data_IF_201062375803
#
_entry.id   IF_201062375803
#
_cell.length_a   1.000
_cell.length_b   1.000
_cell.length_c   1.000
_cell.angle_alpha   90.00
_cell.angle_beta   90.00
_cell.angle_gamma   90.00
#
_symmetry.space_group_name_H-M   'P 1'
#
loop_
_entity.id
_entity.type
_entity.pdbx_description
1 polymer ?
#
# COMPACT_ATOMS: atom_id res chain seq x y z
N UNK A 1 17.07 36.28 -47.36
CA UNK A 1 16.12 36.12 -46.93
C UNK A 1 15.77 34.51 -46.84
N UNK A 2 15.99 33.89 -47.45
CA UNK A 2 15.41 32.14 -47.20
C UNK A 2 16.05 31.22 -46.12
N UNK A 3 17.51 32.03 -46.19
CA UNK A 3 18.07 31.27 -44.69
C UNK A 3 17.73 31.59 -43.48
N UNK A 4 17.27 32.68 -43.28
CA UNK A 4 16.58 33.36 -41.65
C UNK A 4 15.28 32.29 -41.50
N UNK A 5 14.74 32.22 -42.23
CA UNK A 5 13.66 31.08 -42.33
C UNK A 5 13.82 29.68 -41.97
N UNK A 6 14.88 29.01 -42.87
CA UNK A 6 15.11 27.89 -42.75
C UNK A 6 15.76 27.84 -40.97
N UNK A 7 16.88 28.55 -40.56
CA UNK A 7 16.95 28.62 -39.25
C UNK A 7 16.10 28.55 -38.01
N UNK A 8 14.65 29.33 -38.36
CA UNK A 8 13.46 29.05 -37.62
C UNK A 8 12.89 28.02 -38.01
N UNK A 9 12.78 27.75 -38.65
CA UNK A 9 12.14 26.15 -38.85
C UNK A 9 13.10 24.96 -37.99
N UNK A 10 13.97 25.16 -38.44
CA UNK A 10 15.04 24.10 -37.47
C UNK A 10 15.25 24.25 -35.95
N UNK A 11 15.27 25.64 -35.26
CA UNK A 11 14.87 26.04 -33.80
C UNK A 11 13.58 25.85 -32.71
N UNK A 12 11.77 25.45 -33.97
CA UNK A 12 11.12 25.33 -33.98
C UNK A 12 10.90 23.62 -33.80
N UNK A 13 11.71 22.58 -34.63
CA UNK A 13 11.94 21.86 -34.51
C UNK A 13 12.62 20.50 -33.92
N UNK A 14 13.36 21.60 -32.75
CA UNK A 14 14.22 21.10 -32.12
C UNK A 14 14.22 21.03 -30.20
N UNK A 15 13.05 21.34 -29.59
CA UNK A 15 12.41 21.25 -28.56
C UNK A 15 11.20 20.71 -28.13
N UNK A 16 11.12 19.79 -28.24
CA UNK A 16 9.58 19.03 -27.71
C UNK A 16 9.96 17.55 -27.73
N UNK A 17 10.95 17.64 -26.69
CA UNK A 17 11.27 16.23 -25.78
C UNK A 17 9.74 15.88 -24.84
N UNK A 18 8.89 15.65 -25.45
CA UNK A 18 7.95 15.19 -24.44
C UNK A 18 8.18 14.52 -23.91
N UNK A 19 8.53 14.33 -22.23
CA UNK A 19 8.37 13.67 -21.27
C UNK A 19 7.49 13.13 -20.86
N UNK A 20 6.55 12.14 -22.10
CA UNK A 20 5.38 11.54 -21.74
C UNK A 20 5.37 10.99 -20.31
N UNK A 21 4.72 11.11 -19.46
CA UNK A 21 5.05 10.48 -17.92
C UNK A 21 4.03 9.80 -18.39
N UNK A 22 3.57 8.63 -19.11
CA UNK A 22 2.62 7.82 -19.01
C UNK A 22 2.40 7.21 -17.40
N UNK A 23 1.64 7.64 -17.00
CA UNK A 23 1.36 6.73 -15.69
C UNK A 23 0.92 5.74 -15.69
N UNK A 24 1.42 4.90 -15.36
CA UNK A 24 1.14 3.14 -15.35
C UNK A 24 0.22 3.15 -14.38
N UNK A 25 -1.14 3.14 -15.14
CA UNK A 25 -2.34 3.24 -14.29
C UNK A 25 -2.58 1.41 -13.68
N UNK A 26 -1.17 0.93 -13.18
CA UNK A 26 -0.95 -0.55 -12.36
C UNK A 26 -0.65 0.55 -11.09
N UNK A 27 -1.32 -0.84 -10.04
CA UNK A 27 -1.63 -0.29 -8.57
C UNK A 27 0.39 -0.47 -8.17
N UNK A 28 0.93 0.06 -7.66
CA UNK A 28 2.34 0.36 -7.29
C UNK A 28 2.11 -1.04 -5.98
N UNK A 29 3.34 -1.60 -6.40
CA UNK A 29 3.83 -2.43 -5.85
C UNK A 29 2.98 -3.97 -5.43
N UNK A 30 1.72 -3.91 -6.47
CA UNK A 30 0.59 -4.73 -6.11
C UNK A 30 0.82 -6.34 -5.90
N UNK A 31 1.71 -6.68 -6.42
CA UNK A 31 2.94 -8.27 -5.60
C UNK A 31 3.10 -7.85 -4.18
N UNK A 32 3.63 -7.40 -3.90
CA UNK A 32 4.17 -7.51 -2.29
C UNK A 32 5.94 -8.10 -2.42
N UNK A 33 6.43 -7.36 -3.56
CA UNK A 33 7.56 -7.91 -3.78
C UNK A 33 8.86 -6.77 -2.46
N UNK A 34 8.24 -5.55 -2.45
CA UNK A 34 9.44 -4.73 -2.00
C UNK A 34 8.84 -4.15 -0.97
N UNK A 35 9.86 -4.23 0.22
CA UNK A 35 9.26 -3.59 1.88
C UNK A 35 10.24 -2.71 2.31
N UNK A 36 9.83 -1.86 3.39
CA UNK A 36 10.96 -1.05 3.64
C UNK A 36 10.29 -1.42 5.29
N UNK A 37 11.41 -1.25 6.30
CA UNK A 37 11.72 -0.79 7.76
C UNK A 37 10.62 0.28 8.03
N UNK A 38 9.79 -0.18 9.03
CA UNK A 38 9.23 0.67 9.62
C UNK A 38 9.41 0.72 11.48
N UNK A 39 9.21 1.60 12.48
CA UNK A 39 9.92 1.26 13.45
C UNK A 39 9.12 0.35 14.43
N UNK A 40 8.12 -0.47 13.81
CA UNK A 40 7.11 -1.82 14.64
C UNK A 40 7.17 -2.42 13.62
N UNK A 41 7.97 -2.96 12.91
CA UNK A 41 8.16 -3.93 11.90
C UNK A 41 8.45 -3.75 10.24
N UNK A 42 7.72 -4.36 8.91
CA UNK A 42 8.08 -4.23 7.48
C UNK A 42 6.62 -3.64 6.97
N UNK A 43 6.24 -2.75 6.07
CA UNK A 43 5.20 -2.61 5.16
C UNK A 43 5.92 -2.83 3.79
N UNK A 44 4.82 -3.12 2.61
CA UNK A 44 5.02 -3.22 1.80
C UNK A 44 5.37 -1.79 1.26
N UNK A 45 6.07 -1.67 0.19
CA UNK A 45 6.49 -0.58 -0.70
C UNK A 45 5.12 0.66 -0.77
N UNK A 46 5.34 1.63 -1.05
CA UNK A 46 3.64 2.32 -1.10
C UNK A 46 2.48 2.34 -0.40
N UNK A 47 2.62 1.06 0.69
CA UNK A 47 1.52 0.69 1.38
C UNK A 47 2.05 1.03 3.10
N UNK A 48 0.74 1.35 3.59
CA UNK A 48 0.97 1.36 5.14
C UNK A 48 0.19 0.60 6.40
N UNK A 49 0.36 -0.09 6.96
CA UNK A 49 -0.03 -0.83 8.20
C UNK A 49 -1.05 0.21 8.95
N UNK A 50 -2.33 -0.11 9.43
CA UNK A 50 -2.92 1.10 9.77
C UNK A 50 -2.68 0.82 11.40
N UNK A 51 -2.45 -0.06 11.66
CA UNK A 51 -2.19 -0.52 13.24
C UNK A 51 -0.57 -0.51 13.53
N UNK A 52 0.27 -0.88 12.99
CA UNK A 52 1.41 -0.47 13.01
C UNK A 52 2.12 1.43 13.24
N UNK A 53 1.55 1.80 12.12
CA UNK A 53 1.60 3.19 11.88
C UNK A 53 0.83 4.05 13.41
N UNK A 54 -0.05 3.51 13.35
CA UNK A 54 -1.08 4.45 14.29
C UNK A 54 -1.57 3.90 15.87
N UNK A 55 -1.36 3.05 16.21
CA UNK A 55 -1.53 2.81 17.63
C UNK A 55 -0.27 1.64 18.26
N UNK A 56 0.99 1.64 17.81
CA UNK A 56 1.74 0.97 18.40
C UNK A 56 1.72 -0.12 18.97
N UNK A 57 0.92 -1.13 18.20
CA UNK A 57 0.61 -2.50 18.62
C UNK A 57 2.00 -3.72 17.46
N UNK A 58 1.24 -4.62 18.24
CA UNK A 58 2.25 -5.86 17.50
C UNK A 58 2.09 -5.79 16.21
N UNK A 59 2.93 -6.30 14.91
CA UNK A 59 2.99 -6.26 13.99
C UNK A 59 2.02 -7.55 13.24
N UNK A 60 1.03 -7.01 12.97
CA UNK A 60 -0.11 -8.00 11.76
C UNK A 60 -0.13 -8.06 10.30
N UNK A 61 0.96 -7.50 9.84
CA UNK A 61 1.21 -7.72 8.49
C UNK A 61 3.17 -8.29 8.23
N UNK A 62 2.61 -8.83 7.75
CA UNK A 62 4.10 -9.75 7.29
C UNK A 62 4.52 -10.28 5.75
N UNK A 63 5.42 -10.09 5.38
CA UNK A 63 5.97 -10.91 4.38
C UNK A 63 5.94 -12.20 4.14
N UNK A 64 5.16 -13.26 2.77
CA UNK A 64 4.98 -14.79 3.44
C UNK A 64 5.87 -15.27 2.16
N UNK A 65 6.44 -16.43 1.55
CA UNK A 65 6.96 -16.75 0.33
C UNK A 65 6.05 -17.55 -0.45
N UNK A 66 4.70 -18.34 0.75
CA UNK A 66 3.63 -18.79 0.49
C UNK A 66 2.96 -17.93 -0.59
N UNK A 67 3.72 -17.65 -2.02
CA UNK A 67 2.90 -16.75 -2.76
C UNK A 67 2.57 -17.42 -4.21
N UNK A 68 1.50 -16.58 -4.63
CA UNK A 68 0.64 -16.82 -5.63
C UNK A 68 1.44 -17.09 -6.94
N UNK A 69 2.79 -15.54 -7.03
CA UNK A 69 3.53 -14.95 -8.17
C UNK A 69 4.72 -14.69 -7.24
N UNK A 70 5.64 -14.52 -7.99
CA UNK A 70 6.47 -14.09 -7.39
C UNK A 70 7.55 -14.68 -6.12
N UNK A 71 7.93 -13.93 -5.22
CA UNK A 71 8.91 -14.48 -4.23
C UNK A 71 8.02 -13.95 -2.79
N UNK A 72 7.32 -12.96 -2.70
CA UNK A 72 6.99 -12.81 -1.87
C UNK A 72 5.01 -12.42 -1.93
N UNK A 73 4.36 -12.64 -1.05
CA UNK A 73 3.14 -12.11 -0.60
C UNK A 73 3.01 -11.58 0.75
N UNK A 74 1.66 -10.56 0.89
CA UNK A 74 0.84 -10.35 1.76
C UNK A 74 0.57 -11.12 2.69
N UNK A 75 0.74 -11.26 3.88
CA UNK A 75 0.19 -12.10 5.20
C UNK A 75 -0.19 -11.14 6.29
N UNK A 76 -1.63 -11.20 6.24
CA UNK A 76 -2.45 -10.56 7.26
C UNK A 76 -2.88 -11.56 8.58
N UNK A 77 -2.92 -11.23 9.58
CA UNK A 77 -3.35 -12.02 10.55
C UNK A 77 -4.42 -11.45 11.83
N UNK A 78 -5.06 -11.89 12.17
CA UNK A 78 -5.82 -11.42 13.17
C UNK A 78 -5.63 -11.74 14.58
N UNK A 79 -5.57 -11.42 15.54
CA UNK A 79 -5.55 -11.82 16.88
C UNK A 79 -5.49 -10.53 17.81
N UNK A 80 -4.89 -11.02 19.63
CA UNK A 80 -5.21 -9.96 20.46
C UNK A 80 -4.57 -9.03 20.86
N UNK A 81 -4.55 -7.40 21.09
CA UNK A 81 -4.08 -7.05 21.68
C UNK A 81 -4.86 -5.98 22.56
N UNK A 82 -3.80 -4.94 23.45
CA UNK A 82 -4.42 -4.07 24.27
C UNK A 82 -4.35 -2.84 23.77
N UNK A 83 -5.82 -1.96 22.94
CA UNK A 83 -6.29 -1.58 22.47
C UNK A 83 -6.66 -0.08 23.59
N UNK A 84 -6.49 0.80 23.72
CA UNK A 84 -6.47 2.32 24.38
C UNK A 84 -8.20 2.75 24.02
N UNK A 85 -8.83 2.89 24.93
CA UNK A 85 -10.35 4.08 24.84
C UNK A 85 -9.73 5.36 24.09
N UNK A 86 -10.13 5.56 22.79
CA UNK A 86 -12.00 5.44 22.66
C UNK A 86 -11.85 3.77 22.01
N UNK A 87 -10.90 3.59 21.30
CA UNK A 87 -11.07 2.27 20.17
C UNK A 87 -10.83 1.35 20.52
N UNK A 88 -10.48 0.93 21.93
CA UNK A 88 -10.57 -0.58 22.33
C UNK A 88 -10.99 -0.14 23.76
N UNK A 89 -10.62 -1.79 24.67
CA UNK A 89 -11.33 -1.45 26.27
C UNK A 89 -9.95 -0.90 27.13
N UNK A 90 -8.79 -0.88 26.86
CA UNK A 90 -7.72 -0.09 27.43
C UNK A 90 -6.97 -1.88 28.55
N UNK A 91 -8.03 -2.67 28.56
CA UNK A 91 -7.27 -4.13 28.51
C UNK A 91 -6.71 -5.02 27.97
N UNK A 92 -5.84 -6.39 27.92
CA UNK A 92 -5.74 -7.21 26.56
C UNK A 92 -7.07 -7.57 26.57
N UNK A 93 -6.95 -8.00 25.38
CA UNK A 93 -7.94 -9.14 24.66
C UNK A 93 -8.71 -8.34 23.64
N UNK A 94 -8.84 -6.88 23.14
CA UNK A 94 -9.13 -6.58 22.35
C UNK A 94 -8.83 -7.23 20.40
N UNK A 95 -9.55 -7.76 19.84
CA UNK A 95 -9.12 -8.29 18.50
C UNK A 95 -9.36 -7.02 17.80
N UNK A 96 -7.63 -7.42 16.89
CA UNK A 96 -7.14 -6.21 16.10
C UNK A 96 -6.66 -7.19 14.93
N UNK A 97 -6.82 -6.57 13.86
CA UNK A 97 -6.23 -7.09 12.64
C UNK A 97 -5.68 -6.81 11.63
N UNK A 98 -4.40 -7.79 10.83
CA UNK A 98 -3.75 -6.88 9.76
C UNK A 98 -4.71 -5.93 8.87
N UNK A 99 -3.84 -5.21 8.49
CA UNK A 99 -4.61 -4.31 7.29
C UNK A 99 -3.35 -3.80 6.25
N UNK A 100 -3.65 -2.96 5.28
CA UNK A 100 -2.57 -2.51 4.68
C UNK A 100 -3.95 -1.00 4.09
N UNK A 101 -3.03 -0.29 3.47
CA UNK A 101 -3.72 1.12 2.90
C UNK A 101 -2.80 1.50 2.10
N UNK A 102 -2.57 1.90 1.05
CA UNK A 102 -2.07 2.25 -0.07
C UNK A 102 -2.05 3.46 -0.39
N UNK A 103 -1.01 4.19 0.13
CA UNK A 103 -0.25 5.69 0.09
C UNK A 103 -0.82 5.85 1.78
N UNK A 104 -0.82 4.89 2.54
CA UNK A 104 -0.78 5.26 3.91
C UNK A 104 0.79 5.79 4.43
N UNK A 105 1.59 5.41 4.02
CA UNK A 105 3.34 5.57 4.75
C UNK A 105 3.24 6.84 4.94
N UNK A 106 3.16 6.73 6.35
CA UNK A 106 3.69 8.00 7.43
C UNK A 106 2.52 9.67 7.07
N UNK A 107 1.50 8.94 6.52
CA UNK A 107 0.68 9.70 6.64
C UNK A 107 -0.82 9.34 7.10
N UNK A 108 -1.92 10.21 7.72
CA UNK A 108 -3.13 10.09 7.97
C UNK A 108 -4.03 9.20 7.26
N UNK A 109 -4.97 8.35 7.89
CA UNK A 109 -5.85 7.39 7.10
C UNK A 109 -6.62 8.81 5.56
N UNK A 110 -6.97 9.95 6.68
CA UNK A 110 -7.43 10.77 5.87
C UNK A 110 -7.01 11.48 4.82
N UNK A 111 -5.60 11.58 4.36
CA UNK A 111 -4.71 11.54 3.74
C UNK A 111 -3.94 10.17 2.53
N UNK A 112 -4.07 9.10 2.87
CA UNK A 112 -3.94 8.13 2.50
C UNK A 112 -4.70 7.84 0.54
N UNK A 113 -3.87 7.85 -0.49
CA UNK A 113 -4.28 8.49 -1.53
C UNK A 113 -3.33 8.35 -2.46
N UNK A 114 -3.70 7.67 -3.59
CA UNK A 114 -2.38 7.01 -4.78
C UNK A 114 -3.04 7.80 -5.86
N UNK A 115 -2.53 8.86 -6.75
CA UNK A 115 -2.78 9.37 -8.01
C UNK A 115 -3.28 8.19 -9.31
N UNK A 116 -4.38 7.95 -9.69
CA UNK A 116 -4.93 7.26 -11.15
C UNK A 116 -5.58 8.21 -12.11
N UNK A 117 -4.61 8.05 -13.19
CA UNK A 117 -5.61 9.03 -14.47
C UNK A 117 -6.78 7.87 -15.16
N UNK A 118 -6.78 7.03 -14.92
CA UNK A 118 -8.20 6.15 -15.13
C UNK A 118 -9.26 5.85 -14.31
N UNK A 119 -10.36 5.55 -14.72
CA UNK A 119 -10.96 4.94 -14.18
C UNK A 119 -11.06 3.80 -13.62
N UNK A 120 -10.45 3.07 -12.54
CA UNK A 120 -10.79 1.51 -12.01
C UNK A 120 -11.97 0.88 -12.21
N UNK A 121 -12.27 0.09 -13.13
CA UNK A 121 -13.53 -0.72 -12.98
C UNK A 121 -13.45 -1.99 -11.87
N UNK A 122 -12.41 -2.55 -11.72
CA UNK A 122 -12.42 -3.88 -11.35
C UNK A 122 -10.81 -3.90 -10.52
N UNK A 123 -10.55 -4.60 -9.37
CA UNK A 123 -9.64 -5.01 -8.68
C UNK A 123 -9.81 -6.21 -8.34
N UNK A 124 -8.60 -7.31 -9.11
CA UNK A 124 -8.38 -8.54 -8.96
C UNK A 124 -7.26 -9.05 -8.10
N UNK A 125 -7.09 -10.08 -7.70
CA UNK A 125 -6.00 -10.77 -7.07
C UNK A 125 -6.38 -12.26 -6.10
N UNK A 126 -5.22 -12.67 -6.01
CA UNK A 126 -5.34 -14.16 -5.39
C UNK A 126 -5.20 -13.87 -3.67
N UNK A 127 -6.27 -14.89 -3.01
CA UNK A 127 -6.36 -15.10 -1.47
C UNK A 127 -6.07 -16.41 -1.00
N UNK A 128 -5.30 -16.80 0.50
CA UNK A 128 -5.79 -17.50 0.55
C UNK A 128 -5.46 -17.32 2.00
N UNK A 129 -6.27 -17.89 2.85
CA UNK A 129 -6.99 -17.59 4.26
C UNK A 129 -7.44 -19.06 4.86
N UNK A 130 -7.32 -18.77 6.64
CA UNK A 130 -7.94 -19.99 7.21
C UNK A 130 -9.05 -19.01 8.16
N UNK A 131 -9.84 -19.33 8.39
CA UNK A 131 -11.02 -18.89 9.29
C UNK A 131 -10.81 -19.34 10.60
N UNK A 132 -10.38 -18.99 11.91
CA UNK A 132 -9.80 -19.24 13.21
C UNK A 132 -11.41 -19.92 13.83
N UNK A 133 -11.73 -20.56 14.06
CA UNK A 133 -12.82 -20.65 14.72
C UNK A 133 -13.16 -19.81 15.97
N UNK A 134 -13.51 -19.00 16.25
CA UNK A 134 -13.53 -18.46 17.91
C UNK A 134 -14.60 -19.22 18.57
N UNK A 135 -13.74 -19.69 19.78
CA UNK A 135 -14.11 -20.58 21.21
C UNK A 135 -14.90 -19.12 21.94
N UNK A 136 -16.32 -18.78 21.53
CA UNK A 136 -16.96 -18.42 22.17
C UNK A 136 -16.49 -18.45 23.85
N UNK A 137 -16.12 -17.44 24.41
CA UNK A 137 -15.53 -17.53 25.81
C UNK A 137 -16.89 -17.10 26.69
N UNK A 138 -17.56 -18.16 26.98
CA UNK A 138 -18.61 -18.37 28.02
C UNK A 138 -17.96 -17.43 29.51
N UNK A 139 -18.82 -16.04 29.44
CA UNK A 139 -18.62 -15.63 30.72
C UNK A 139 -19.24 -16.19 31.84
#
# INVERSE_FOLDING_TARGET
MKTKKLLFTIGLAGIIVLNTSAQNDTLPNGGFENWHTEDLGEDPDDWGSIFNQLLDLPNFVTKTTEANSGTYALKLICDTATVAPPLGTGIPGDTVYGSVVLGLVSASISNAKWPFTSRPDSLIGFVKGTVLDGAVYEL
#
